data_IF_573403432700
#
_entry.id   IF_573403432700
#
_cell.length_a   1.000
_cell.length_b   1.000
_cell.length_c   1.000
_cell.angle_alpha   90.00
_cell.angle_beta   90.00
_cell.angle_gamma   90.00
#
_symmetry.space_group_name_H-M   'P 1'
#
loop_
_entity.id
_entity.type
_entity.pdbx_description
1 polymer ?
#
# COMPACT_ATOMS: atom_id res chain seq x y z
N UNK A 1 32.59 -5.59 -14.30
CA UNK A 1 31.52 -5.15 -14.61
C UNK A 1 31.63 -3.82 -14.65
N UNK A 2 31.09 -2.86 -15.27
CA UNK A 2 31.14 -0.95 -15.03
C UNK A 2 30.75 -1.07 -13.88
N UNK A 3 30.71 0.14 -13.35
CA UNK A 3 30.24 0.96 -12.65
C UNK A 3 28.87 1.35 -12.46
N UNK A 4 27.59 1.14 -11.53
CA UNK A 4 27.14 1.83 -12.18
C UNK A 4 27.27 3.21 -11.37
N UNK A 5 27.02 4.54 -12.70
CA UNK A 5 27.02 6.07 -12.09
C UNK A 5 25.94 7.09 -12.02
N UNK A 6 25.80 7.57 -11.45
CA UNK A 6 24.29 8.83 -11.39
C UNK A 6 24.08 9.26 -12.27
N UNK A 7 25.65 9.75 -13.31
CA UNK A 7 25.26 10.68 -14.40
C UNK A 7 24.40 9.47 -15.82
N UNK A 8 24.89 8.27 -15.79
CA UNK A 8 23.83 7.30 -16.59
C UNK A 8 22.60 7.77 -16.17
N UNK A 9 21.98 7.48 -14.77
CA UNK A 9 20.61 7.45 -14.18
C UNK A 9 20.19 8.92 -14.55
N UNK A 10 20.78 10.36 -14.16
CA UNK A 10 20.26 11.73 -14.57
C UNK A 10 19.87 11.67 -16.41
N UNK A 11 20.78 11.15 -17.16
CA UNK A 11 20.57 10.81 -18.51
C UNK A 11 19.36 10.29 -19.08
N UNK A 12 19.13 9.47 -18.20
CA UNK A 12 17.80 8.81 -18.48
C UNK A 12 16.50 9.68 -17.59
N UNK A 13 16.82 10.13 -16.82
CA UNK A 13 15.75 10.58 -16.20
C UNK A 13 15.69 12.15 -16.61
N UNK A 14 16.40 12.60 -17.78
CA UNK A 14 16.27 13.96 -17.97
C UNK A 14 15.21 13.74 -19.33
N UNK A 15 15.39 12.90 -19.99
CA UNK A 15 14.07 12.01 -20.97
C UNK A 15 12.87 11.26 -20.60
N UNK A 16 13.04 11.12 -19.40
CA UNK A 16 12.21 10.20 -19.10
C UNK A 16 11.47 10.19 -17.82
N UNK A 17 11.77 11.73 -17.22
CA UNK A 17 11.28 11.82 -15.97
C UNK A 17 9.18 12.37 -15.69
N UNK A 18 8.86 11.54 -15.34
CA UNK A 18 7.19 12.02 -14.83
C UNK A 18 6.95 13.04 -14.65
N UNK A 19 5.75 13.70 -15.36
CA UNK A 19 5.19 14.75 -14.93
C UNK A 19 4.37 14.91 -14.09
N UNK A 20 4.74 14.98 -12.73
CA UNK A 20 3.67 14.77 -11.15
C UNK A 20 3.63 16.29 -10.93
N UNK A 21 2.15 16.61 -10.28
CA UNK A 21 1.75 17.58 -9.83
C UNK A 21 2.83 18.20 -8.43
N UNK A 22 3.27 17.23 -8.02
CA UNK A 22 4.25 17.89 -6.93
C UNK A 22 5.97 18.18 -7.45
N UNK A 23 5.92 18.00 -8.47
CA UNK A 23 7.42 17.78 -9.02
C UNK A 23 7.60 19.24 -9.91
N UNK A 24 8.55 19.68 -9.08
CA UNK A 24 9.07 21.34 -9.45
C UNK A 24 9.69 20.83 -11.46
N UNK A 25 9.16 22.14 -12.38
CA UNK A 25 10.11 21.55 -13.67
C UNK A 25 11.00 22.02 -13.83
N UNK A 26 12.02 22.02 -14.60
CA UNK A 26 13.65 21.13 -14.73
C UNK A 26 13.54 23.40 -14.74
N UNK A 27 14.95 23.60 -14.52
CA UNK A 27 15.19 25.08 -13.70
C UNK A 27 13.98 25.63 -12.41
N UNK A 28 12.97 25.17 -12.02
CA UNK A 28 12.41 25.85 -11.20
C UNK A 28 12.66 25.05 -9.79
N UNK A 29 13.18 26.01 -8.85
CA UNK A 29 13.55 25.69 -7.11
C UNK A 29 12.31 24.50 -6.89
N UNK A 30 12.25 23.52 -6.11
CA UNK A 30 11.11 22.89 -5.71
C UNK A 30 10.49 23.28 -4.71
N UNK A 31 9.30 23.64 -4.20
CA UNK A 31 8.86 24.10 -2.62
C UNK A 31 8.80 23.18 -1.69
N UNK A 32 9.18 23.34 -0.53
CA UNK A 32 9.68 22.17 0.41
C UNK A 32 8.00 22.23 1.07
N UNK A 33 7.18 22.66 0.88
CA UNK A 33 5.80 22.22 1.66
C UNK A 33 5.49 21.08 0.51
N UNK A 34 4.91 21.82 -0.45
CA UNK A 34 4.64 21.07 -1.58
C UNK A 34 5.77 19.52 -2.04
N UNK A 35 7.06 19.67 -1.99
CA UNK A 35 7.51 18.53 -1.79
C UNK A 35 7.02 17.20 -0.33
N UNK A 36 7.12 18.15 0.93
CA UNK A 36 6.72 17.10 2.29
C UNK A 36 5.17 16.64 1.88
N UNK A 37 4.70 17.33 1.54
CA UNK A 37 3.07 17.09 1.78
C UNK A 37 2.49 15.89 0.91
N UNK A 38 3.26 15.92 -0.58
CA UNK A 38 3.26 15.12 -1.42
C UNK A 38 4.35 13.85 -0.84
N UNK A 39 5.58 13.83 -0.07
CA UNK A 39 5.65 12.54 0.41
C UNK A 39 5.23 12.10 1.34
N UNK A 40 4.66 12.61 2.23
CA UNK A 40 3.01 12.05 3.34
C UNK A 40 2.63 11.43 3.10
N UNK A 41 1.77 12.35 2.00
CA UNK A 41 0.61 11.09 1.15
C UNK A 41 0.83 10.19 0.20
N UNK A 42 2.28 9.73 -0.39
CA UNK A 42 2.72 9.08 -1.13
C UNK A 42 3.21 7.63 -0.37
N UNK A 43 3.26 7.31 0.83
CA UNK A 43 3.21 6.59 1.86
C UNK A 43 2.21 5.54 2.19
N UNK A 44 2.35 4.60 1.18
CA UNK A 44 1.46 3.13 1.06
C UNK A 44 0.30 3.85 0.56
N UNK A 45 0.37 4.63 -0.41
CA UNK A 45 -0.34 5.36 -1.26
C UNK A 45 -0.39 5.38 -2.34
N UNK A 46 -0.82 5.12 -3.77
CA UNK A 46 -0.41 5.10 -5.08
C UNK A 46 -0.44 6.45 -5.79
N UNK A 47 0.34 6.89 -6.47
CA UNK A 47 0.23 7.80 -7.04
C UNK A 47 -0.71 8.34 -7.76
N UNK A 48 -1.39 7.71 -8.62
CA UNK A 48 -2.94 7.69 -8.84
C UNK A 48 -3.84 8.51 -7.96
N UNK A 49 -4.32 7.81 -6.74
CA UNK A 49 -4.87 8.09 -5.53
C UNK A 49 -4.52 9.34 -4.80
N UNK A 50 -2.72 9.74 -5.06
CA UNK A 50 -2.47 10.91 -4.19
C UNK A 50 -3.10 12.39 -5.45
N UNK A 51 -3.09 12.48 -6.52
CA UNK A 51 -2.79 13.42 -7.42
C UNK A 51 -4.45 14.13 -7.08
N UNK A 52 -5.54 14.11 -6.79
CA UNK A 52 -6.65 14.76 -6.79
C UNK A 52 -6.65 15.49 -5.15
N UNK A 53 -6.00 14.78 -4.28
CA UNK A 53 -6.47 15.18 -3.36
C UNK A 53 -5.07 16.26 -3.10
N UNK A 54 -3.75 16.10 -3.69
CA UNK A 54 -2.72 16.83 -3.65
C UNK A 54 -3.23 18.09 -4.03
N UNK A 55 -3.75 18.47 -5.16
CA UNK A 55 -4.37 19.49 -5.70
C UNK A 55 -5.80 19.95 -4.90
N UNK A 56 -6.85 18.78 -4.31
CA UNK A 56 -7.42 19.50 -3.24
C UNK A 56 -6.66 20.42 -2.16
N UNK A 57 -5.83 19.71 -1.38
CA UNK A 57 -5.19 20.36 -0.07
C UNK A 57 -4.64 21.52 -0.55
N UNK A 58 -3.38 21.67 -2.03
CA UNK A 58 -3.17 22.95 -2.07
C UNK A 58 -3.81 24.29 -1.84
N UNK A 59 -5.18 23.78 -2.92
CA UNK A 59 -6.30 24.67 -3.05
C UNK A 59 -6.81 24.92 -1.35
N UNK A 60 -7.05 24.02 -0.83
CA UNK A 60 -7.51 24.34 1.00
C UNK A 60 -6.22 25.06 1.81
N UNK A 61 -4.97 24.81 1.71
CA UNK A 61 -3.92 24.71 2.25
C UNK A 61 -2.98 25.20 1.56
N UNK A 62 -2.56 26.25 0.72
CA UNK A 62 -1.83 26.95 -0.09
C UNK A 62 -0.43 27.24 0.16
N UNK A 63 -0.38 27.01 2.04
CA UNK A 63 1.23 26.96 2.45
C UNK A 63 1.09 26.13 3.45
N UNK A 64 2.33 26.18 3.99
CA UNK A 64 2.46 25.50 5.70
C UNK A 64 1.69 26.47 6.96
N UNK A 65 1.97 28.02 6.55
CA UNK A 65 0.91 28.39 7.69
C UNK A 65 -0.38 28.66 7.89
N UNK A 66 -0.72 28.35 5.91
CA UNK A 66 -2.23 27.87 6.28
C UNK A 66 -2.72 26.63 6.51
N UNK A 67 -2.05 25.81 6.31
CA UNK A 67 -1.79 23.96 7.17
C UNK A 67 -2.20 23.88 8.82
N UNK A 68 -0.91 24.73 9.18
CA UNK A 68 -1.08 25.43 10.59
C UNK A 68 -1.99 25.53 11.54
N UNK A 69 -2.74 26.45 10.75
CA UNK A 69 -3.97 27.39 11.21
C UNK A 69 -5.21 27.20 11.42
N UNK A 70 -5.16 25.83 10.85
CA UNK A 70 -6.31 25.34 9.72
C UNK A 70 -7.09 24.41 11.28
N UNK A 71 -7.96 24.31 11.76
CA UNK A 71 -9.00 23.62 12.71
C UNK A 71 -8.66 21.98 11.92
N UNK A 72 -8.54 21.42 13.23
CA UNK A 72 -8.41 19.76 12.82
C UNK A 72 -8.79 19.13 12.05
N UNK A 73 -9.93 19.16 12.57
CA UNK A 73 -11.46 18.57 11.75
C UNK A 73 -11.60 18.95 10.55
N UNK A 74 -10.82 20.11 9.56
CA UNK A 74 -11.03 20.69 8.37
C UNK A 74 -9.48 19.67 7.97
N UNK A 75 -8.42 19.37 8.35
CA UNK A 75 -7.52 18.61 7.89
C UNK A 75 -7.88 17.47 7.92
N UNK A 76 -8.62 16.49 8.72
CA UNK A 76 -9.22 15.10 8.48
C UNK A 76 -10.27 15.18 7.60
N UNK A 77 -10.89 15.59 7.28
CA UNK A 77 -12.45 15.98 6.30
C UNK A 77 -10.91 16.12 4.70
N UNK A 78 -9.81 16.86 4.71
CA UNK A 78 -9.66 17.09 3.70
C UNK A 78 -8.46 15.72 3.14
N UNK A 79 -8.38 14.82 4.34
CA UNK A 79 -7.75 13.88 4.14
C UNK A 79 -8.52 12.64 4.09
N UNK A 80 -9.89 13.11 4.26
CA UNK A 80 -10.78 11.50 4.21
C UNK A 80 -10.63 10.82 2.79
N UNK A 81 -10.57 9.65 3.07
CA UNK A 81 -10.41 8.94 2.34
C UNK A 81 -8.94 7.52 1.36
N UNK A 82 -8.00 8.82 1.89
CA UNK A 82 -6.53 8.66 1.58
C UNK A 82 -6.04 7.36 2.51
N UNK A 83 -6.92 7.30 3.69
CA UNK A 83 -6.40 6.13 4.74
C UNK A 83 -5.03 6.63 5.84
N UNK A 84 -5.09 5.87 6.61
CA UNK A 84 -3.78 5.60 7.85
C UNK A 84 -3.71 7.38 8.40
N UNK A 85 -4.98 7.89 9.06
CA UNK A 85 -5.56 9.04 9.96
C UNK A 85 -4.14 9.87 10.73
N UNK A 86 -3.43 8.87 11.28
CA UNK A 86 -1.83 8.92 11.72
C UNK A 86 -0.62 10.24 10.94
N UNK A 87 -1.45 10.15 9.58
CA UNK A 87 -0.37 10.87 8.58
C UNK A 87 -1.06 12.08 8.68
N UNK A 88 -2.30 12.21 8.70
CA UNK A 88 -2.64 13.17 8.22
C UNK A 88 -2.68 13.93 10.19
N UNK A 89 -2.89 13.65 11.38
CA UNK A 89 -2.58 14.37 12.39
C UNK A 89 -1.14 14.26 12.58
N UNK A 90 -0.36 13.76 12.26
CA UNK A 90 1.27 13.98 11.84
C UNK A 90 1.52 15.09 10.73
N UNK A 91 0.98 15.27 9.73
CA UNK A 91 0.95 16.00 8.98
C UNK A 91 0.49 17.55 9.91
N UNK A 92 -0.87 17.46 10.35
CA UNK A 92 -1.07 18.80 10.98
C UNK A 92 0.29 19.17 12.21
N UNK A 93 0.25 18.63 13.04
CA UNK A 93 1.63 18.89 13.82
C UNK A 93 2.87 19.26 13.12
N UNK A 94 3.16 18.69 12.56
CA UNK A 94 4.27 18.81 11.70
C UNK A 94 4.26 20.07 11.08
N UNK A 95 3.24 20.45 10.30
CA UNK A 95 2.73 21.96 9.92
C UNK A 95 2.77 22.84 10.90
N UNK A 96 1.75 22.73 11.97
CA UNK A 96 2.59 23.76 13.19
C UNK A 96 3.85 23.78 13.77
N UNK A 97 4.69 22.92 14.13
CA UNK A 97 5.75 23.06 14.27
C UNK A 97 6.61 23.90 13.29
N UNK A 98 6.71 23.50 12.12
CA UNK A 98 7.22 24.14 11.14
C UNK A 98 6.74 25.47 10.64
N UNK A 99 5.92 25.91 10.80
CA UNK A 99 5.02 27.51 10.78
C UNK A 99 5.80 28.22 11.81
N UNK A 100 5.74 27.49 13.34
CA UNK A 100 6.29 28.14 14.29
C UNK A 100 7.89 28.78 14.38
N UNK A 101 8.96 27.99 13.57
CA UNK A 101 9.80 28.22 13.17
C UNK A 101 10.18 28.98 11.59
N UNK A 102 8.82 28.96 10.85
CA UNK A 102 9.05 30.02 10.02
C UNK A 102 9.05 29.25 8.82
N UNK A 103 9.71 28.21 8.88
CA UNK A 103 10.68 27.43 7.65
C UNK A 103 11.38 25.72 7.82
N UNK A 104 10.97 25.10 7.02
CA UNK A 104 11.86 23.97 7.02
C UNK A 104 13.06 23.83 7.32
N UNK A 105 13.38 23.14 8.29
CA UNK A 105 14.89 22.54 8.21
C UNK A 105 15.22 22.00 7.21
N UNK A 106 16.71 22.43 7.01
CA UNK A 106 16.95 21.79 5.17
C UNK A 106 18.32 20.65 5.32
N UNK A 107 18.63 20.46 6.82
CA UNK A 107 19.06 19.17 7.04
C UNK A 107 18.37 17.89 7.18
N UNK A 108 18.57 16.46 7.14
CA UNK A 108 18.14 15.60 7.20
C UNK A 108 17.70 15.09 8.95
N UNK A 109 19.01 15.84 10.04
CA UNK A 109 18.74 15.72 11.32
C UNK A 109 17.86 16.83 12.15
N UNK A 110 17.70 17.83 11.01
CA UNK A 110 16.52 18.94 11.83
C UNK A 110 15.10 18.43 11.31
N UNK A 111 15.27 17.58 10.18
CA UNK A 111 13.63 17.20 9.28
C UNK A 111 13.47 16.06 10.16
N UNK A 112 13.73 15.36 11.00
CA UNK A 112 14.10 14.51 11.44
C UNK A 112 13.21 14.87 13.26
N UNK A 113 13.85 15.70 13.28
CA UNK A 113 13.21 16.26 14.64
C UNK A 113 11.48 16.76 14.62
N UNK A 114 11.18 16.66 13.10
CA UNK A 114 9.75 17.11 13.57
C UNK A 114 8.78 15.82 13.13
N UNK A 115 7.26 16.08 13.36
CA UNK A 115 6.48 14.95 13.48
C UNK A 115 5.89 14.18 12.47
N UNK A 116 6.39 13.04 12.69
CA UNK A 116 5.82 12.17 11.10
C UNK A 116 6.88 12.07 9.98
N UNK A 117 8.10 12.68 10.07
CA UNK A 117 9.23 12.63 9.50
C UNK A 117 10.45 11.51 10.00
N UNK A 118 9.85 10.44 9.20
CA UNK A 118 11.17 9.22 9.28
C UNK A 118 12.73 9.75 8.58
N UNK A 119 13.37 8.85 8.85
CA UNK A 119 14.70 8.98 7.37
C UNK A 119 14.36 9.01 6.25
N UNK A 120 14.03 7.99 5.70
CA UNK A 120 13.38 8.46 4.17
C UNK A 120 12.92 9.52 3.90
N UNK A 121 11.64 10.32 4.56
CA UNK A 121 11.13 11.62 4.49
C UNK A 121 12.09 12.34 4.22
N UNK A 122 12.65 12.49 5.51
CA UNK A 122 13.92 13.42 5.99
C UNK A 122 15.04 13.26 4.64
N UNK A 123 15.57 12.74 4.38
CA UNK A 123 16.34 12.32 2.90
C UNK A 123 15.69 12.87 2.05
N UNK A 124 14.23 12.37 1.29
CA UNK A 124 13.90 12.90 0.06
C UNK A 124 13.41 14.22 0.49
N UNK A 125 13.13 14.97 1.59
CA UNK A 125 12.78 16.44 1.51
C UNK A 125 14.29 17.44 1.36
N UNK A 126 15.53 16.87 1.96
CA UNK A 126 16.79 17.37 2.03
C UNK A 126 17.04 17.36 0.91
N UNK A 127 17.22 16.24 -0.22
CA UNK A 127 17.63 16.29 -1.49
C UNK A 127 16.87 16.66 -2.08
N UNK A 128 15.38 16.57 -2.42
CA UNK A 128 14.83 17.41 -3.45
C UNK A 128 14.59 19.11 -3.12
N UNK A 129 14.36 19.12 -1.97
CA UNK A 129 13.64 20.66 -1.57
C UNK A 129 14.86 21.66 -1.68
N UNK A 130 16.17 21.15 -0.99
CA UNK A 130 17.44 22.09 -0.57
C UNK A 130 18.36 21.46 -1.18
N UNK A 131 18.70 20.48 -2.16
CA UNK A 131 19.57 20.54 -2.89
C UNK A 131 20.56 19.39 -2.03
N UNK A 132 20.60 19.17 -1.01
CA UNK A 132 21.06 18.86 0.38
C UNK A 132 21.69 16.89 -0.60
N UNK A 133 23.17 16.35 -0.49
CA UNK A 133 23.36 15.31 -0.74
C UNK A 133 23.29 14.40 -0.02
N UNK A 134 21.81 13.73 -0.12
CA UNK A 134 20.93 12.99 1.13
C UNK A 134 20.64 11.94 0.16
N UNK A 135 20.54 10.27 0.74
CA UNK A 135 20.20 9.57 0.14
C UNK A 135 18.36 9.25 0.90
N UNK A 136 17.68 9.46 -0.24
CA UNK A 136 16.23 8.87 0.20
C UNK A 136 15.92 7.28 -0.17
N UNK A 137 15.87 6.83 0.93
CA UNK A 137 15.71 4.96 0.39
C UNK A 137 14.14 4.95 0.98
N UNK A 138 13.27 4.27 0.12
CA UNK A 138 12.02 3.90 -0.18
C UNK A 138 12.41 2.41 -0.55
N UNK A 139 10.74 1.77 -0.34
CA UNK A 139 10.90 0.32 -0.92
C UNK A 139 10.86 0.25 -2.63
N UNK A 140 11.02 1.76 -3.53
CA UNK A 140 11.42 1.19 -4.59
C UNK A 140 13.31 1.29 -4.81
N UNK A 141 13.81 2.24 -3.72
CA UNK A 141 15.10 2.31 -3.69
C UNK A 141 15.83 1.04 -2.98
N UNK A 142 15.55 0.31 -2.23
CA UNK A 142 15.27 -0.31 -1.77
C UNK A 142 15.76 -1.88 -2.57
N UNK A 143 14.54 -1.94 -3.35
CA UNK A 143 14.98 -3.16 -4.17
C UNK A 143 15.37 -2.74 -5.84
N UNK A 144 15.47 -1.47 -6.13
CA UNK A 144 16.98 -1.05 -6.87
C UNK A 144 18.33 -1.45 -6.18
N UNK A 145 18.90 -1.13 -5.36
CA UNK A 145 19.68 -1.32 -4.82
C UNK A 145 20.14 -2.55 -4.22
N UNK A 146 19.35 -3.21 -3.57
CA UNK A 146 19.77 -5.00 -3.37
C UNK A 146 19.54 -6.01 -4.52
N UNK A 147 18.93 -5.41 -5.77
CA UNK A 147 19.40 -5.82 -6.91
C UNK A 147 20.53 -5.66 -7.70
N UNK A 148 21.09 -4.46 -7.55
CA UNK A 148 22.21 -3.82 -8.22
C UNK A 148 23.59 -4.27 -7.70
N UNK A 149 23.32 -4.16 -6.52
CA UNK A 149 24.41 -4.63 -5.61
C UNK A 149 24.46 -6.44 -4.75
N UNK A 150 23.75 -6.73 -5.48
CA UNK A 150 23.05 -8.50 -5.17
C UNK A 150 23.05 -8.45 -3.52
N UNK A 151 22.16 -7.66 -2.91
CA UNK A 151 22.29 -7.93 -1.32
C UNK A 151 21.59 -9.00 -1.18
N UNK A 152 22.18 -10.24 -0.26
CA UNK A 152 21.52 -11.10 0.15
C UNK A 152 21.01 -11.11 1.69
N UNK A 153 21.52 -9.66 2.32
CA UNK A 153 21.19 -9.79 3.68
C UNK A 153 19.67 -9.35 3.73
N UNK A 154 18.53 -10.42 4.35
CA UNK A 154 17.30 -10.08 4.16
C UNK A 154 16.65 -8.64 4.89
N UNK A 155 15.63 -7.94 4.72
CA UNK A 155 15.26 -6.97 5.10
C UNK A 155 14.49 -7.31 6.26
N UNK A 156 14.13 -6.46 6.99
CA UNK A 156 15.05 -4.85 7.19
C UNK A 156 15.94 -5.16 7.78
N UNK A 157 17.35 -5.96 8.09
CA UNK A 157 18.42 -5.81 8.49
C UNK A 157 19.26 -5.09 7.44
N UNK A 158 19.05 -5.55 6.09
CA UNK A 158 20.06 -5.08 4.67
C UNK A 158 19.58 -3.03 4.89
N UNK A 159 18.81 -2.11 5.54
CA UNK A 159 18.49 -1.38 5.15
C UNK A 159 19.75 -0.45 5.69
N UNK A 160 20.59 -0.29 6.89
CA UNK A 160 21.62 0.08 6.89
C UNK A 160 22.78 0.44 6.12
N UNK A 161 23.11 -1.40 5.41
CA UNK A 161 23.76 -1.24 4.44
C UNK A 161 22.77 -0.81 2.58
N UNK A 162 22.04 -0.62 2.30
CA UNK A 162 21.84 0.05 1.20
C UNK A 162 21.53 1.04 1.72
N UNK A 163 20.89 2.34 2.47
CA UNK A 163 21.22 3.21 2.85
C UNK A 163 22.89 3.94 2.80
N UNK A 164 23.53 3.15 2.98
CA UNK A 164 25.49 3.25 2.97
C UNK A 164 25.53 3.63 1.73
N UNK A 165 25.15 2.23 0.84
CA UNK A 165 25.57 2.45 -0.79
C UNK A 165 24.88 3.43 -1.55
N UNK A 166 23.40 3.81 -1.12
CA UNK A 166 22.95 4.70 -1.83
C UNK A 166 23.44 5.97 -1.99
N UNK A 167 23.91 6.55 -0.03
CA UNK A 167 24.39 7.87 0.13
C UNK A 167 26.00 7.65 -0.74
N UNK A 168 26.71 6.88 -1.00
CA UNK A 168 27.71 6.93 -1.91
C UNK A 168 27.38 6.70 -3.17
N UNK A 169 26.73 7.38 -3.90
CA UNK A 169 26.07 7.14 -5.38
C UNK A 169 25.23 8.57 -5.28
N UNK A 170 25.22 8.92 -4.44
CA UNK A 170 23.93 10.57 -4.60
C UNK A 170 25.21 11.26 -5.12
N UNK A 171 25.07 12.23 -6.16
CA UNK A 171 26.05 12.95 -6.33
C UNK A 171 25.61 14.53 -5.84
N UNK A 172 27.04 15.09 -6.15
CA UNK A 172 26.70 16.67 -5.23
C UNK A 172 25.77 17.42 -6.09
N UNK A 173 26.00 17.60 -7.74
CA UNK A 173 25.06 18.35 -8.16
C UNK A 173 24.07 17.67 -8.69
N UNK A 174 22.58 17.87 -8.81
CA UNK A 174 21.13 17.65 -8.98
C UNK A 174 21.30 15.78 -7.72
N UNK A 175 20.93 16.34 -6.38
CA UNK A 175 21.22 15.03 -5.49
C UNK A 175 19.24 14.80 -5.24
N UNK A 176 18.51 16.00 -5.91
CA UNK A 176 16.88 15.86 -6.01
C UNK A 176 16.79 15.30 -6.93
N UNK A 177 16.52 15.66 -8.27
CA UNK A 177 16.63 14.87 -9.53
C UNK A 177 17.09 12.87 -9.42
N UNK A 178 18.84 12.58 -8.73
CA UNK A 178 18.83 11.73 -8.21
C UNK A 178 17.74 10.69 -7.62
N UNK A 179 17.78 11.70 -6.33
CA UNK A 179 16.59 10.53 -5.26
C UNK A 179 15.23 10.60 -6.23
N UNK A 180 14.94 10.75 -7.15
CA UNK A 180 13.42 11.44 -7.91
C UNK A 180 14.02 9.84 -8.86
N UNK A 181 14.94 10.12 -10.05
CA UNK A 181 15.04 8.99 -10.70
C UNK A 181 15.25 7.76 -10.34
N UNK A 182 15.73 7.22 -9.10
CA UNK A 182 15.84 6.25 -8.79
C UNK A 182 14.67 5.63 -8.17
N UNK A 183 13.66 6.41 -7.33
CA UNK A 183 12.43 6.44 -7.06
C UNK A 183 11.38 6.05 -8.76
N UNK A 184 12.06 6.51 -9.63
CA UNK A 184 10.78 6.24 -10.93
C UNK A 184 11.22 5.15 -11.46
N UNK A 185 12.94 4.73 -11.31
CA UNK A 185 13.40 3.63 -12.09
C UNK A 185 13.03 2.44 -11.50
N UNK A 186 12.66 2.58 -10.02
CA UNK A 186 12.07 1.42 -9.69
C UNK A 186 11.00 1.55 -9.74
N UNK A 187 9.76 2.76 -10.17
CA UNK A 187 8.52 2.89 -10.10
C UNK A 187 7.94 2.03 -11.70
N UNK A 188 8.94 2.12 -12.51
CA UNK A 188 8.93 1.98 -14.21
C UNK A 188 9.35 1.17 -14.96
N UNK A 189 10.69 1.00 -14.51
CA UNK A 189 11.60 -0.25 -15.10
C UNK A 189 11.68 -1.38 -14.05
N UNK A 190 12.51 -1.39 -12.89
CA UNK A 190 12.62 -1.84 -11.56
C UNK A 190 11.82 -2.58 -11.18
N UNK A 191 10.68 -3.37 -11.22
CA UNK A 191 9.41 -3.43 -10.88
C UNK A 191 9.31 -4.40 -9.93
N UNK A 192 8.62 -5.05 -9.33
CA UNK A 192 9.13 -5.93 -8.39
C UNK A 192 8.98 -6.80 -9.05
N UNK A 193 7.77 -7.37 -10.38
CA UNK A 193 7.87 -8.69 -10.97
C UNK A 193 8.27 -8.00 -12.26
N UNK A 194 8.81 -9.03 -12.88
CA UNK A 194 8.94 -8.98 -14.39
C UNK A 194 9.88 -7.51 -14.81
N UNK A 195 10.93 -7.19 -13.59
CA UNK A 195 11.18 -6.35 -14.40
C UNK A 195 11.95 -5.86 -15.63
N UNK A 196 11.85 -4.77 -16.45
CA UNK A 196 11.50 -4.23 -17.68
C UNK A 196 13.86 -3.67 -17.64
N UNK A 197 14.73 -5.26 -17.57
CA UNK A 197 15.92 -4.90 -17.21
C UNK A 197 16.98 -4.44 -18.47
N UNK A 198 16.11 -4.47 -19.75
CA UNK A 198 17.03 -4.01 -21.06
C UNK A 198 16.42 -2.52 -21.80
N UNK A 199 15.76 -2.35 -20.70
CA UNK A 199 15.70 -0.68 -20.66
C UNK A 199 16.73 0.28 -19.98
N UNK A 200 16.63 -0.39 -18.87
CA UNK A 200 17.34 -0.29 -17.43
C UNK A 200 19.16 0.69 -17.66
N UNK A 201 18.94 1.74 -17.32
CA UNK A 201 20.38 2.31 -17.65
C UNK A 201 21.48 1.59 -17.01
N UNK A 202 20.85 1.23 -15.51
CA UNK A 202 21.97 0.42 -14.93
C UNK A 202 21.81 -1.06 -15.45
N UNK A 203 21.38 -1.55 -16.42
CA UNK A 203 21.75 -2.63 -16.82
C UNK A 203 22.94 -3.70 -16.81
N UNK A 204 24.05 -3.20 -17.36
CA UNK A 204 25.79 -3.74 -17.18
C UNK A 204 25.81 -3.54 -15.94
N UNK A 205 25.67 -2.54 -14.86
CA UNK A 205 26.07 -2.84 -13.49
C UNK A 205 25.28 -3.80 -12.91
N UNK A 206 24.04 -4.62 -12.66
CA UNK A 206 23.50 -4.82 -12.27
C UNK A 206 23.67 -6.38 -11.86
N UNK A 207 24.13 -6.26 -10.46
CA UNK A 207 24.46 -8.02 -10.42
C UNK A 207 23.28 -9.01 -10.65
N UNK A 208 22.63 -8.17 -9.72
CA UNK A 208 21.21 -9.85 -9.81
C UNK A 208 20.51 -9.69 -11.25
N UNK A 209 21.12 -8.66 -12.33
CA UNK A 209 20.79 -9.37 -13.51
C UNK A 209 21.28 -9.90 -14.35
N UNK A 210 23.05 -9.70 -13.72
CA UNK A 210 24.02 -10.83 -14.48
C UNK A 210 23.60 -12.04 -13.98
N UNK A 211 23.42 -12.40 -12.83
CA UNK A 211 22.97 -13.64 -12.23
C UNK A 211 21.74 -14.21 -12.22
N UNK A 212 20.80 -13.58 -13.07
CA UNK A 212 19.71 -13.65 -13.66
C UNK A 212 18.83 -14.34 -12.30
N UNK A 213 19.41 -13.70 -11.04
CA UNK A 213 18.39 -13.20 -9.77
C UNK A 213 17.52 -12.18 -9.52
N UNK A 214 17.38 -11.40 -10.36
CA UNK A 214 16.67 -9.77 -10.22
C UNK A 214 15.00 -9.89 -9.25
N UNK A 215 14.26 -10.87 -9.84
CA UNK A 215 13.09 -11.44 -9.55
C UNK A 215 12.95 -11.90 -7.90
N UNK A 216 14.05 -12.43 -7.29
CA UNK A 216 14.40 -12.62 -6.06
C UNK A 216 14.46 -11.70 -5.07
N UNK A 217 15.16 -10.50 -5.55
CA UNK A 217 15.17 -9.46 -4.57
C UNK A 217 14.28 -8.56 -4.47
N UNK A 218 14.26 -8.06 -3.11
CA UNK A 218 14.67 -8.12 -2.27
C UNK A 218 14.97 -9.23 -1.50
N UNK A 219 16.17 -9.89 -0.73
CA UNK A 219 15.55 -10.89 0.26
C UNK A 219 14.67 -10.30 1.32
N UNK A 220 13.71 -11.03 1.71
CA UNK A 220 12.56 -10.37 2.72
C UNK A 220 12.43 -12.05 3.77
N UNK A 221 12.48 -11.54 4.79
CA UNK A 221 12.36 -12.64 6.26
C UNK A 221 10.79 -13.24 5.62
N UNK A 222 10.33 -14.72 5.84
CA UNK A 222 9.28 -15.20 5.68
C UNK A 222 8.50 -14.15 7.09
N UNK A 223 7.53 -13.69 6.88
CA UNK A 223 6.47 -13.35 7.62
C UNK A 223 5.45 -13.98 8.24
N UNK A 224 5.72 -14.19 9.02
CA UNK A 224 4.50 -15.60 9.88
C UNK A 224 3.30 -14.13 10.05
N UNK A 225 2.33 -15.00 9.87
CA UNK A 225 1.08 -14.70 9.85
C UNK A 225 0.56 -14.64 11.34
N UNK A 226 0.45 -13.52 11.62
CA UNK A 226 0.39 -13.16 13.02
C UNK A 226 -0.95 -13.84 13.52
N UNK A 227 -1.10 -14.15 14.77
CA UNK A 227 -2.83 -14.70 15.25
C UNK A 227 -3.92 -14.83 14.70
N UNK A 228 -4.57 -15.26 14.55
CA UNK A 228 -5.69 -14.97 14.52
C UNK A 228 -6.59 -14.21 15.51
N UNK A 229 -7.21 -13.19 15.16
CA UNK A 229 -7.85 -12.16 16.70
C UNK A 229 -9.60 -12.62 15.59
N UNK A 230 -10.28 -12.53 16.55
CA UNK A 230 -11.94 -13.22 16.12
C UNK A 230 -12.43 -12.13 17.05
N UNK A 231 -13.89 -11.91 16.62
CA UNK A 231 -14.67 -10.70 17.37
C UNK A 231 -15.86 -10.95 17.07
N UNK A 232 -16.77 -9.92 17.33
CA UNK A 232 -18.47 -9.31 17.17
C UNK A 232 -18.72 -7.94 16.26
N UNK A 233 -19.12 -7.91 15.49
CA UNK A 233 -19.63 -6.51 15.01
C UNK A 233 -20.75 -6.23 14.84
N UNK A 234 -21.42 -5.21 15.32
CA UNK A 234 -23.41 -4.82 15.34
C UNK A 234 -23.62 -3.60 14.57
N UNK A 235 -23.91 -4.26 13.55
CA UNK A 235 -25.13 -3.32 12.32
C UNK A 235 -26.61 -3.03 13.17
N UNK A 236 -26.77 -1.90 13.48
CA UNK A 236 -28.46 -1.53 14.13
C UNK A 236 -28.42 -0.56 13.02
N UNK A 237 -29.85 -1.13 12.04
CA UNK A 237 -30.58 -0.17 11.22
C UNK A 237 -32.05 0.40 12.36
N UNK A 238 -31.84 1.44 12.26
CA UNK A 238 -33.15 2.85 12.91
C UNK A 238 -34.20 2.60 11.48
N UNK A 239 -35.30 2.40 12.05
CA UNK A 239 -36.51 2.27 11.09
C UNK A 239 -36.98 3.76 11.05
N UNK A 240 -37.28 3.80 9.72
CA UNK A 240 -38.05 5.48 9.50
C UNK A 240 -36.54 5.99 8.47
N UNK A 241 -35.76 6.14 9.41
CA UNK A 241 -34.59 7.00 8.71
C UNK A 241 -33.74 6.02 7.80
N UNK A 242 -34.01 4.94 7.98
CA UNK A 242 -32.57 3.90 7.88
C UNK A 242 -31.19 4.02 8.32
N UNK A 243 -31.06 5.28 9.50
CA UNK A 243 -29.53 5.28 9.97
C UNK A 243 -29.09 4.22 10.32
N UNK A 244 -27.84 4.03 10.53
CA UNK A 244 -26.99 2.63 10.79
C UNK A 244 -26.15 3.79 12.34
N UNK A 245 -26.40 2.77 13.90
CA UNK A 245 -25.36 3.42 14.62
C UNK A 245 -23.61 3.16 14.44
N UNK A 246 -23.66 3.94 14.51
CA UNK A 246 -22.18 4.15 14.65
C UNK A 246 -21.41 4.35 15.93
N UNK A 247 -19.89 3.81 16.13
CA UNK A 247 -18.85 5.06 16.89
C UNK A 247 -17.77 5.63 16.61
N UNK A 248 -17.28 6.11 17.13
CA UNK A 248 -16.14 6.82 17.08
C UNK A 248 -14.72 5.99 17.65
N UNK A 249 -13.75 5.60 17.34
CA UNK A 249 -12.77 4.76 17.99
C UNK A 249 -11.59 5.75 18.55
N UNK A 250 -11.36 5.47 19.72
CA UNK A 250 -10.48 5.57 20.73
C UNK A 250 -8.92 6.84 19.52
N UNK A 251 -8.37 7.95 19.54
CA UNK A 251 -7.38 8.22 18.46
C UNK A 251 -6.17 7.32 18.81
N UNK A 252 -6.11 6.78 19.69
CA UNK A 252 -5.24 5.81 20.21
C UNK A 252 -5.18 4.23 19.74
N UNK A 253 -3.98 3.77 18.95
CA UNK A 253 -4.18 2.09 18.58
C UNK A 253 -4.63 1.89 17.36
N UNK A 254 -4.98 0.99 16.95
CA UNK A 254 -5.77 0.46 15.94
C UNK A 254 -6.77 0.95 15.47
N UNK A 255 -6.76 1.67 14.15
CA UNK A 255 -7.80 2.18 13.42
C UNK A 255 -8.22 3.86 14.23
N UNK A 256 -7.35 4.34 15.12
CA UNK A 256 -7.48 5.35 15.64
C UNK A 256 -8.62 6.56 15.23
N UNK A 257 -9.08 7.02 15.71
CA UNK A 257 -10.56 8.07 15.25
C UNK A 257 -11.23 7.80 13.69
N UNK A 258 -11.12 6.43 13.69
CA UNK A 258 -12.35 6.11 12.55
C UNK A 258 -13.27 5.64 12.68
N UNK A 259 -14.71 5.79 12.37
CA UNK A 259 -16.11 5.66 12.17
C UNK A 259 -16.10 3.64 11.89
N UNK A 260 -16.79 3.22 13.07
CA UNK A 260 -17.26 1.82 12.93
C UNK A 260 -18.37 1.80 13.60
N UNK A 261 -19.04 0.29 13.32
CA UNK A 261 -20.28 -0.45 13.91
C UNK A 261 -19.66 -0.89 15.48
N UNK A 262 -20.52 -0.82 16.12
CA UNK A 262 -20.12 -0.95 17.16
C UNK A 262 -19.33 -2.41 17.42
N UNK A 263 -19.15 -3.07 18.22
CA UNK A 263 -18.26 -4.14 18.18
C UNK A 263 -17.32 -4.70 19.34
N UNK A 264 -17.12 -6.33 19.66
CA UNK A 264 -15.97 -6.60 20.54
C UNK A 264 -14.86 -6.38 20.91
N UNK A 265 -13.99 -6.19 21.93
CA UNK A 265 -12.55 -6.61 21.46
C UNK A 265 -12.26 -7.95 20.59
N UNK A 266 -10.98 -7.52 19.87
CA UNK A 266 -10.20 -8.49 19.25
C UNK A 266 -9.51 -9.33 19.31
N UNK A 267 -9.80 -10.79 20.23
CA UNK A 267 -9.03 -11.46 20.78
C UNK A 267 -8.57 -13.00 20.23
N UNK A 268 -7.16 -13.83 20.20
CA UNK A 268 -7.40 -14.98 19.55
C UNK A 268 -8.45 -16.01 20.14
N UNK A 269 -9.21 -15.75 21.31
CA UNK A 269 -9.62 -16.42 22.27
C UNK A 269 -11.38 -16.37 22.36
N UNK A 270 -11.51 -15.17 21.28
CA UNK A 270 -12.90 -14.74 21.39
C UNK A 270 -13.77 -15.85 20.98
N UNK A 271 -14.85 -15.88 21.77
CA UNK A 271 -15.72 -17.01 21.98
C UNK A 271 -17.09 -16.40 20.98
N UNK A 272 -17.90 -16.55 19.49
CA UNK A 272 -18.68 -15.84 19.04
C UNK A 272 -20.04 -16.25 19.18
N UNK A 273 -19.82 -17.33 20.25
CA UNK A 273 -20.96 -18.22 20.72
C UNK A 273 -22.00 -17.11 21.75
N UNK A 274 -20.89 -16.68 22.58
CA UNK A 274 -20.75 -15.32 23.51
C UNK A 274 -21.21 -14.26 22.84
N UNK A 275 -21.50 -13.64 21.78
CA UNK A 275 -20.92 -12.26 21.28
C UNK A 275 -22.21 -11.66 21.80
N UNK A 276 -23.35 -12.18 21.64
CA UNK A 276 -24.23 -11.07 22.54
C UNK A 276 -24.13 -10.58 23.72
N UNK A 277 -23.31 -10.58 24.43
CA UNK A 277 -23.01 -10.03 25.70
C UNK A 277 -22.17 -8.71 25.14
N UNK A 278 -21.45 -8.64 24.18
CA UNK A 278 -20.98 -7.40 23.71
C UNK A 278 -21.92 -6.26 22.95
N UNK A 279 -23.55 -7.00 22.86
CA UNK A 279 -24.85 -5.86 22.08
C UNK A 279 -24.18 -4.44 22.90
N UNK A 280 -24.49 -3.37 21.47
CA UNK A 280 -24.44 -2.29 22.50
C UNK A 280 -25.45 -1.74 22.89
N UNK A 281 -26.68 -2.10 22.77
CA UNK A 281 -27.97 -1.89 23.23
C UNK A 281 -29.03 -3.00 23.01
N UNK A 282 -30.23 -3.10 24.13
CA UNK A 282 -31.19 -4.44 23.84
C UNK A 282 -31.79 -3.97 22.84
N UNK A 283 -32.14 -4.90 22.15
CA UNK A 283 -32.57 -5.69 20.68
C UNK A 283 -32.70 -6.51 20.33
N UNK A 284 -33.32 -6.85 19.50
CA UNK A 284 -34.02 -8.49 18.78
C UNK A 284 -32.32 -8.22 17.56
N UNK A 285 -31.27 -8.79 18.39
CA UNK A 285 -30.18 -9.31 17.61
C UNK A 285 -29.95 -10.45 16.93
N UNK A 286 -29.88 -10.21 15.17
CA UNK A 286 -29.81 -11.91 14.58
C UNK A 286 -28.14 -11.99 14.27
N UNK A 287 -26.94 -13.23 14.36
CA UNK A 287 -26.40 -13.47 13.90
C UNK A 287 -26.52 -13.91 12.27
N UNK A 288 -25.69 -13.27 11.35
CA UNK A 288 -25.89 -13.36 10.03
C UNK A 288 -24.91 -14.44 9.89
N UNK A 289 -25.19 -15.44 8.57
CA UNK A 289 -24.84 -16.58 8.24
C UNK A 289 -22.76 -16.19 7.60
N UNK A 290 -22.32 -16.70 7.91
CA UNK A 290 -20.81 -16.61 7.62
C UNK A 290 -20.00 -15.57 8.36
N UNK A 291 -18.81 -15.36 8.13
CA UNK A 291 -17.89 -13.94 9.23
C UNK A 291 -17.07 -13.15 8.13
N UNK A 292 -16.75 -11.90 8.41
CA UNK A 292 -16.07 -11.12 7.88
C UNK A 292 -14.76 -11.43 8.03
N UNK A 293 -13.63 -11.41 7.07
CA UNK A 293 -12.51 -11.89 7.07
C UNK A 293 -11.78 -10.16 6.40
N UNK A 294 -10.39 -10.21 7.24
CA UNK A 294 -9.52 -9.15 7.04
C UNK A 294 -8.07 -9.22 7.35
N UNK A 295 -7.26 -8.97 6.39
CA UNK A 295 -5.97 -9.10 6.57
C UNK A 295 -5.35 -7.55 6.95
N UNK A 296 -5.04 -7.75 8.08
CA UNK A 296 -3.98 -6.27 9.08
C UNK A 296 -2.06 -7.43 8.82
N UNK A 297 -1.54 -6.24 8.50
CA UNK A 297 -0.14 -6.39 8.09
C UNK A 297 0.25 -7.36 9.58
N UNK A 298 -0.31 -7.22 10.64
CA UNK A 298 -0.07 -7.93 12.16
C UNK A 298 -0.55 -9.12 12.16
N UNK A 299 -1.94 -9.18 11.78
CA UNK A 299 -2.72 -10.38 11.97
C UNK A 299 -4.25 -10.36 11.40
N UNK A 300 -4.16 -11.61 10.87
CA UNK A 300 -5.86 -11.89 10.09
C UNK A 300 -6.79 -11.65 11.31
N UNK A 301 -8.25 -11.12 10.94
CA UNK A 301 -9.05 -10.99 12.02
C UNK A 301 -10.44 -11.79 10.74
N UNK A 302 -11.19 -12.08 11.71
CA UNK A 302 -12.28 -12.61 11.80
C UNK A 302 -13.78 -11.93 12.38
N UNK A 303 -14.59 -11.45 11.70
CA UNK A 303 -15.66 -10.95 12.78
C UNK A 303 -16.96 -11.44 12.34
N UNK A 304 -17.88 -11.82 13.45
CA UNK A 304 -19.00 -12.38 13.23
C UNK A 304 -20.03 -10.70 13.17
N UNK A 305 -20.68 -10.97 12.01
CA UNK A 305 -21.84 -9.79 12.51
C UNK A 305 -23.43 -10.25 13.02
N UNK A 306 -23.70 -9.31 13.90
CA UNK A 306 -25.22 -9.54 14.09
C UNK A 306 -25.56 -8.35 13.73
N UNK A 307 -27.15 -7.68 13.18
CA UNK A 307 -27.62 -7.59 12.72
C UNK A 307 -29.00 -7.52 13.62
N UNK A 308 -29.62 -6.07 13.96
CA UNK A 308 -30.61 -5.29 14.12
C UNK A 308 -31.38 -4.80 13.58
N UNK A 309 -32.48 -4.05 13.41
CA UNK A 309 -33.56 -3.11 13.40
C UNK A 309 -33.85 -2.59 14.39
N UNK A 310 -34.13 -1.63 15.26
CA UNK A 310 -34.65 -1.15 15.94
C UNK A 310 -35.28 0.34 15.69
N UNK A 311 -36.39 0.63 17.03
CA UNK A 311 -37.43 1.24 16.66
C UNK A 311 -36.69 3.16 15.99
N UNK A 312 -37.70 3.80 15.46
CA UNK A 312 -37.50 5.35 15.29
C UNK A 312 -36.67 5.96 16.15
N UNK A 313 -37.88 5.82 17.25
CA UNK A 313 -37.36 6.18 18.59
C UNK A 313 -36.44 5.98 19.43
N UNK A 314 -34.87 4.94 18.69
CA UNK A 314 -34.42 4.23 19.60
C UNK A 314 -33.63 5.21 19.71
N UNK A 315 -32.98 5.74 20.99
CA UNK A 315 -31.63 6.42 21.14
C UNK A 315 -30.12 6.08 20.95
N UNK A 316 -29.32 6.71 20.32
CA UNK A 316 -27.53 5.93 20.53
C UNK A 316 -27.34 6.14 22.18
N UNK A 317 -26.62 5.02 22.50
CA UNK A 317 -26.17 4.76 23.61
C UNK A 317 -25.01 6.42 23.59
N UNK A 318 -24.19 6.29 24.89
CA UNK A 318 -23.36 7.52 25.03
C UNK A 318 -21.83 7.26 23.99
N UNK A 319 -21.66 7.90 23.47
CA UNK A 319 -20.15 8.37 22.51
C UNK A 319 -20.78 7.23 20.93
N UNK A 320 -21.87 7.08 20.89
CA UNK A 320 -22.67 7.02 19.84
C UNK A 320 -23.53 7.57 19.03
N UNK A 321 -23.62 7.29 17.63
CA UNK A 321 -24.15 8.02 16.69
C UNK A 321 -25.77 7.38 15.68
N UNK A 322 -26.20 7.43 15.34
CA UNK A 322 -27.26 7.27 14.19
C UNK A 322 -26.90 8.13 12.76
N UNK A 323 -26.28 7.59 12.16
CA UNK A 323 -25.98 8.16 11.19
C UNK A 323 -26.71 7.86 9.78
N UNK A 324 -27.17 8.81 8.78
CA UNK A 324 -28.33 8.23 7.36
C UNK A 324 -27.47 7.47 6.79
N UNK A 325 -27.98 6.04 5.48
CA UNK A 325 -27.55 5.45 4.69
C UNK A 325 -26.10 6.47 4.31
N UNK A 326 -26.94 7.15 3.42
CA UNK A 326 -26.27 8.27 2.33
C UNK A 326 -25.27 8.79 3.01
N UNK A 327 -25.42 9.25 4.01
CA UNK A 327 -24.36 9.98 4.74
C UNK A 327 -22.93 9.24 4.97
N UNK A 328 -22.92 7.96 4.90
CA UNK A 328 -21.97 7.06 5.41
C UNK A 328 -20.43 7.06 4.68
N UNK A 329 -21.00 7.75 3.57
CA UNK A 329 -19.76 7.89 2.87
C UNK A 329 -18.64 8.92 3.17
N UNK A 330 -19.11 10.14 4.01
CA UNK A 330 -18.74 11.03 4.57
C UNK A 330 -17.80 10.46 5.72
N UNK A 331 -18.38 9.31 6.14
CA UNK A 331 -17.83 9.03 7.32
C UNK A 331 -16.41 7.81 7.75
N UNK A 332 -15.47 8.44 7.93
CA UNK A 332 -13.87 7.87 8.08
C UNK A 332 -13.99 6.65 8.63
N UNK A 333 -14.97 5.74 7.62
CA UNK A 333 -15.05 4.35 7.74
C UNK A 333 -14.27 3.54 7.05
N UNK A 334 -13.11 2.38 7.75
CA UNK A 334 -12.16 1.02 7.90
C UNK A 334 -12.55 0.41 6.57
N UNK A 335 -11.90 -0.04 5.55
CA UNK A 335 -12.16 -0.99 5.03
C UNK A 335 -12.63 -2.50 5.23
N UNK A 336 -12.05 -2.76 6.89
CA UNK A 336 -12.57 -4.09 7.50
C UNK A 336 -14.46 -3.72 7.43
N UNK A 337 -14.67 -2.60 8.06
CA UNK A 337 -15.81 -1.84 8.81
C UNK A 337 -16.76 -1.76 6.93
N UNK A 338 -16.40 -1.35 6.26
CA UNK A 338 -16.90 -1.25 5.05
C UNK A 338 -17.48 -2.88 4.70
N UNK A 339 -16.82 -3.81 4.88
CA UNK A 339 -16.87 -4.61 4.25
C UNK A 339 -18.13 -5.67 5.24
N UNK A 340 -18.09 -5.03 6.73
CA UNK A 340 -18.88 -5.27 8.00
C UNK A 340 -20.37 -4.76 7.37
N UNK A 341 -19.98 -3.29 7.23
CA UNK A 341 -22.08 -2.78 6.53
C UNK A 341 -22.09 -4.09 5.71
N UNK A 342 -21.66 -3.95 4.05
CA UNK A 342 -21.66 -4.59 3.22
C UNK A 342 -22.21 -5.77 3.21
N UNK A 343 -21.67 -6.78 4.12
CA UNK A 343 -22.51 -7.63 4.42
C UNK A 343 -23.54 -7.82 5.53
N UNK A 344 -23.53 -6.62 6.37
CA UNK A 344 -25.12 -6.76 6.96
C UNK A 344 -25.66 -6.17 6.28
N UNK A 345 -25.84 -5.20 5.16
CA UNK A 345 -26.32 -4.79 4.38
C UNK A 345 -26.82 -4.95 3.11
N UNK A 346 -26.45 -6.36 2.87
CA UNK A 346 -26.65 -6.66 0.94
C UNK A 346 -28.12 -7.75 1.60
N UNK A 347 -28.33 -7.67 2.40
CA UNK A 347 -30.00 -9.01 3.25
C UNK A 347 -29.25 -10.04 2.84
N UNK A 348 -30.40 -10.91 3.26
CA UNK A 348 -30.43 -12.38 3.47
C UNK A 348 -30.73 -12.58 2.05
N UNK A 349 -30.26 -13.54 1.09
CA UNK A 349 -30.75 -14.27 0.03
C UNK A 349 -31.83 -14.99 0.42
N UNK A 350 -33.41 -14.76 -0.01
CA UNK A 350 -33.89 -16.07 0.20
C UNK A 350 -33.67 -16.80 -0.08
N UNK A 351 -33.83 -18.36 0.62
CA UNK A 351 -33.11 -19.52 -0.54
C UNK A 351 -34.47 -19.95 -0.93
N UNK A 352 -34.16 -19.34 -2.23
CA UNK A 352 -35.37 -19.86 -3.62
C UNK A 352 -35.02 -21.22 -4.03
N UNK A 353 -35.84 -22.84 -3.40
CA UNK A 353 -35.92 -23.62 -4.39
C UNK A 353 -36.08 -23.23 -5.63
N UNK A 354 -34.79 -24.22 -5.79
CA UNK A 354 -34.04 -24.12 -7.51
C UNK A 354 -35.15 -24.86 -8.34
N UNK A 355 -35.82 -24.08 -9.09
CA UNK A 355 -36.53 -24.42 -9.94
C UNK A 355 -35.80 -25.04 -10.97
N UNK A 356 -36.00 -26.11 -12.06
CA UNK A 356 -34.65 -26.87 -13.03
C UNK A 356 -34.64 -26.20 -14.03
N UNK A 357 -33.60 -25.61 -14.45
CA UNK A 357 -33.12 -24.90 -15.95
C UNK A 357 -33.91 -24.99 -16.75
N UNK A 358 -34.40 -24.24 -17.65
CA UNK A 358 -35.32 -23.94 -18.75
C UNK A 358 -34.31 -24.38 -20.15
N UNK A 359 -34.47 -25.53 -20.86
CA UNK A 359 -34.06 -25.61 -22.19
C UNK A 359 -33.95 -24.42 -23.16
N UNK A 360 -32.75 -24.06 -23.33
CA UNK A 360 -32.45 -22.93 -24.42
C UNK A 360 -32.68 -23.90 -25.94
N UNK A 361 -33.31 -22.53 -26.44
CA UNK A 361 -33.50 -23.29 -27.89
C UNK A 361 -32.11 -22.35 -28.55
N UNK A 362 -31.75 -22.40 -29.60
CA UNK A 362 -30.36 -21.95 -30.59
C UNK A 362 -31.04 -20.79 -30.72
N UNK A 363 -30.19 -19.73 -30.42
CA UNK A 363 -30.11 -18.16 -30.76
C UNK A 363 -29.24 -18.00 -32.59
N UNK A 364 -30.00 -17.93 -33.13
CA UNK A 364 -29.37 -18.28 -34.84
C UNK A 364 -28.61 -17.20 -35.22
N UNK A 365 -28.05 -16.13 -34.36
CA UNK A 365 -27.69 -14.70 -34.85
C UNK A 365 -26.03 -14.41 -34.59
N UNK A 366 -25.54 -15.61 -33.96
CA UNK A 366 -24.11 -15.72 -33.96
C UNK A 366 -22.82 -16.57 -35.20
N UNK A 367 -22.19 -15.90 -35.24
CA UNK A 367 -21.05 -16.79 -36.54
C UNK A 367 -19.88 -17.33 -35.48
N UNK A 368 -19.74 -18.47 -35.98
CA UNK A 368 -18.74 -19.43 -34.96
C UNK A 368 -17.50 -18.87 -34.47
N UNK A 369 -17.23 -19.36 -33.30
CA UNK A 369 -15.66 -18.90 -32.98
C UNK A 369 -14.75 -19.84 -33.51
N UNK A 370 -13.46 -19.45 -34.22
CA UNK A 370 -12.20 -20.18 -34.84
C UNK A 370 -12.46 -21.01 -33.43
N UNK A 371 -12.32 -22.84 -33.78
CA UNK A 371 -11.84 -23.61 -33.02
C UNK A 371 -10.51 -23.34 -32.05
N UNK A 372 -10.22 -24.22 -30.85
CA UNK A 372 -8.77 -23.95 -29.95
C UNK A 372 -7.74 -24.86 -30.90
N UNK A 373 -6.89 -24.55 -30.66
CA UNK A 373 -5.72 -25.46 -31.39
C UNK A 373 -5.54 -26.10 -30.07
N UNK A 374 -6.03 -27.70 -31.11
CA UNK A 374 -5.12 -28.30 -29.78
C UNK A 374 -3.96 -28.24 -28.91
N UNK A 375 -3.63 -28.00 -28.11
CA UNK A 375 -2.37 -28.14 -26.91
C UNK A 375 -1.42 -29.83 -27.42
N UNK A 376 -0.57 -29.71 -27.51
CA UNK A 376 0.02 -31.17 -28.01
C UNK A 376 0.43 -31.34 -26.55
N UNK A 377 0.20 -32.66 -25.86
CA UNK A 377 0.43 -33.32 -25.02
C UNK A 377 1.96 -33.03 -24.27
N UNK A 378 2.26 -33.91 -23.38
CA UNK A 378 4.11 -33.16 -22.78
C UNK A 378 4.35 -34.23 -23.50
N UNK A 379 5.68 -34.03 -24.27
CA UNK A 379 6.73 -35.06 -24.27
C UNK A 379 7.27 -35.72 -23.29
N UNK A 380 7.33 -37.30 -23.78
CA UNK A 380 7.30 -38.55 -22.93
C UNK A 380 9.03 -38.33 -22.43
N UNK A 381 9.88 -38.19 -21.21
CA UNK A 381 10.82 -38.25 -20.59
C UNK A 381 11.67 -39.60 -21.04
N UNK A 382 12.79 -39.39 -21.61
CA UNK A 382 13.83 -40.51 -22.17
C UNK A 382 13.90 -41.20 -20.77
N UNK A 383 14.20 -42.60 -21.35
CA UNK A 383 14.93 -43.09 -19.71
C UNK A 383 16.04 -43.12 -19.54
N UNK A 384 16.26 -43.34 -17.89
CA UNK A 384 17.36 -43.68 -17.18
C UNK A 384 18.43 -44.13 -17.38
N UNK A 385 19.07 -43.87 -18.19
CA UNK A 385 20.46 -44.62 -17.94
C UNK A 385 21.56 -44.86 -17.04
N UNK A 386 21.66 -45.89 -16.69
CA UNK A 386 22.45 -46.51 -15.07
C UNK A 386 23.36 -45.84 -15.42
N UNK A 387 24.79 -45.17 -14.17
CA UNK A 387 25.59 -44.46 -14.54
C UNK A 387 26.86 -46.24 -15.04
N UNK A 388 26.43 -46.81 -15.09
CA UNK A 388 27.44 -47.97 -15.79
C UNK A 388 27.57 -47.82 -17.42
N UNK A 389 27.05 -47.22 -18.24
CA UNK A 389 27.13 -47.47 -19.47
C UNK A 389 27.35 -45.80 -20.20
N UNK A 390 28.10 -44.91 -19.28
CA UNK A 390 28.67 -44.33 -19.92
C UNK A 390 30.20 -43.76 -20.13
N UNK A 391 30.93 -44.75 -19.73
CA UNK A 391 32.16 -45.03 -19.58
C UNK A 391 32.79 -46.08 -21.10
N UNK A 392 32.67 -45.62 -22.39
CA UNK A 392 33.19 -46.38 -23.32
C UNK A 392 32.92 -45.44 -24.58
N UNK A 393 33.50 -43.81 -24.60
CA UNK A 393 33.49 -42.97 -25.75
C UNK A 393 34.73 -42.30 -25.67
N UNK A 394 36.07 -43.21 -25.99
CA UNK A 394 37.34 -42.55 -25.72
C UNK A 394 37.74 -43.35 -27.06
N UNK A 395 37.90 -42.47 -27.89
CA UNK A 395 38.46 -42.92 -29.35
C UNK A 395 39.98 -42.08 -28.81
N UNK A 396 41.08 -42.78 -29.03
CA UNK A 396 42.83 -42.32 -29.19
C UNK A 396 42.76 -41.54 -30.80
N UNK A 397 43.44 -40.64 -30.55
CA UNK A 397 43.79 -39.84 -31.88
C UNK A 397 45.22 -40.97 -32.56
N UNK A 398 45.36 -40.83 -34.09
CA UNK A 398 46.41 -41.87 -34.29
C UNK A 398 47.72 -41.02 -34.53
N UNK A 399 48.84 -41.80 -34.44
CA UNK A 399 50.48 -41.40 -34.40
C UNK A 399 50.75 -41.00 -35.67
N UNK A 400 51.64 -40.02 -35.65
CA UNK A 400 52.04 -39.55 -36.84
C UNK A 400 53.76 -40.11 -36.87
N UNK A 401 53.91 -40.59 -38.21
CA UNK A 401 54.67 -40.79 -38.19
C UNK A 401 56.49 -40.18 -38.28
#
# INVERSE_FOLDING_TARGET
MPAATAADLLTWYDRHRRALPWRALPGVRPDPYRVWLSEVMLQQTTVTAVKPYFEKFLTLFPNVKALAAAPEEAVMSAWAGLGYYSRARNLHACAKAVAAVGRFPDTEEGLRKLPGIGAYTAGAIAAIAFDRPAAAVDGNVERVMTRLHAIETPLPAARAQIRLLTQAMVPHDRPGDFAQAVMDLGATLCTPKRPACALCPWMRPCRARAEGLQDTFPRKLKKEKGILRKGAAFVALRAGDEAILLRTRPPEGLLGSMAEPPGSPWLPDYDPAKGLLDAPLDARWKRLPGVVKHGFTHFPLELTVFFARVAAGTVAPEGMRFTPREKLDEEPIPGAMKKVLAHALAGPVPVAVAAPPPVREPDLATPPEPEPVKRRGPIPKPPSLRPSELARVVKRPPKAR
#
